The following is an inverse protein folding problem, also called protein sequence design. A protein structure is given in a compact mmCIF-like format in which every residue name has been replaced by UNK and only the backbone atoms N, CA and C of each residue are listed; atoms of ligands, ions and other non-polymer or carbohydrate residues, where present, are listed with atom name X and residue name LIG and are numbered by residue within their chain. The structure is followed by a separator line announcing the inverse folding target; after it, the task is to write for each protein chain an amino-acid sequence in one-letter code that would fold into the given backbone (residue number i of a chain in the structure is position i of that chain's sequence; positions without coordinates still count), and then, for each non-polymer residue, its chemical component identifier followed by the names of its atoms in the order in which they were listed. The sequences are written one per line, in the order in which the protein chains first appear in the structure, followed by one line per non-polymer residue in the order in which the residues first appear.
data_IF_260276149789
#
_entry.id   IF_260276149789
#
_cell.length_a   1.000
_cell.length_b   1.000
_cell.length_c   1.000
_cell.angle_alpha   90.00
_cell.angle_beta   90.00
_cell.angle_gamma   90.00
#
_symmetry.space_group_name_H-M   'P 1'
#
loop_
_entity.id
_entity.type
_entity.pdbx_description
1 polymer ?
#
# COMPACT_ATOMS: atom_id res chain seq x y z
N UNK A 1 7.36 19.14 12.29
CA UNK A 1 6.61 19.28 10.73
C UNK A 1 6.44 20.93 10.76
N UNK A 2 6.80 20.99 9.51
CA UNK A 2 6.29 22.83 9.21
C UNK A 2 5.39 23.03 9.33
N UNK A 3 4.49 24.13 9.54
CA UNK A 3 2.67 24.09 9.61
C UNK A 3 2.15 24.08 8.42
N UNK A 4 1.12 23.10 7.76
CA UNK A 4 0.91 23.67 7.05
C UNK A 4 -0.90 24.60 6.88
N UNK A 5 -1.20 24.99 6.07
CA UNK A 5 -2.62 26.04 6.21
C UNK A 5 -3.77 25.02 6.42
N UNK A 6 -3.60 23.55 5.64
CA UNK A 6 -4.70 22.52 5.80
C UNK A 6 -4.45 21.15 5.49
N UNK A 7 -4.84 20.25 6.28
CA UNK A 7 -4.26 18.92 6.02
C UNK A 7 -4.06 18.81 4.62
N UNK A 8 -2.73 18.17 4.09
CA UNK A 8 -2.32 17.84 3.35
C UNK A 8 -2.93 16.40 2.72
N UNK A 9 -3.30 16.32 1.46
CA UNK A 9 -3.70 15.27 0.61
C UNK A 9 -2.80 14.37 -0.40
N UNK A 10 -1.77 14.02 0.22
CA UNK A 10 -0.42 12.94 -0.55
C UNK A 10 -0.06 12.14 0.13
N UNK A 11 1.05 11.47 -0.02
CA UNK A 11 1.79 9.79 0.27
C UNK A 11 0.46 8.89 0.49
N UNK A 12 -0.05 8.67 -1.15
CA UNK A 12 -0.94 7.72 -0.54
C UNK A 12 -0.22 6.24 -0.92
N UNK A 13 -0.62 5.41 0.09
CA UNK A 13 0.05 4.31 0.49
C UNK A 13 -1.01 2.93 -0.32
N UNK A 14 -2.53 3.63 -0.31
CA UNK A 14 -3.34 2.51 -0.92
C UNK A 14 -4.69 3.14 -1.19
N UNK A 15 -5.48 1.86 -2.29
CA UNK A 15 -6.36 2.55 -3.11
C UNK A 15 -7.00 1.40 -3.54
N UNK A 16 -8.69 1.72 -3.18
CA UNK A 16 -9.84 1.50 -3.22
C UNK A 16 -10.84 1.57 -3.94
N UNK A 17 -11.72 0.70 -4.90
CA UNK A 17 -12.66 1.04 -5.76
C UNK A 17 -14.07 2.31 -5.25
N UNK A 18 -14.37 2.93 -5.73
CA UNK A 18 -15.41 3.73 -5.38
C UNK A 18 -16.18 3.72 -6.00
N UNK A 19 -17.45 4.82 -6.32
CA UNK A 19 -18.65 4.64 -7.53
C UNK A 19 -17.93 5.65 -8.71
N UNK A 20 -19.09 5.01 -9.92
CA UNK A 20 -18.70 5.93 -11.36
C UNK A 20 -16.75 6.34 -11.25
N UNK A 21 -16.05 5.32 -11.27
CA UNK A 21 -14.60 5.33 -11.88
C UNK A 21 -13.59 6.18 -11.43
N UNK A 22 -14.59 6.51 -10.11
CA UNK A 22 -13.89 6.93 -8.34
C UNK A 22 -12.87 6.37 -7.99
N UNK A 23 -11.94 6.91 -6.77
CA UNK A 23 -11.18 5.62 -6.31
C UNK A 23 -11.17 6.40 -4.84
N UNK A 24 -10.78 5.33 -3.81
CA UNK A 24 -10.59 6.03 -2.57
C UNK A 24 -9.22 6.17 -2.21
N UNK A 25 -8.59 6.73 -2.69
CA UNK A 25 -6.97 6.86 -1.91
C UNK A 25 -7.05 7.50 -0.43
N UNK A 26 -6.00 6.40 0.24
CA UNK A 26 -5.90 6.47 1.54
C UNK A 26 -4.12 7.03 1.79
N UNK A 27 -3.71 8.53 2.40
CA UNK A 27 -2.68 8.51 2.95
C UNK A 27 -2.12 7.61 3.87
N UNK A 28 -0.68 7.20 3.74
CA UNK A 28 0.54 7.29 5.31
C UNK A 28 -0.38 8.05 6.37
N UNK A 29 0.83 7.74 7.60
CA UNK A 29 1.00 8.48 8.68
C UNK A 29 1.13 9.91 8.23
N UNK A 30 1.53 10.15 7.06
CA UNK A 30 1.41 11.76 6.40
C UNK A 30 3.18 12.03 6.57
N UNK A 31 3.51 12.31 7.48
CA UNK A 31 5.18 12.95 7.90
C UNK A 31 6.15 11.98 8.05
N UNK A 32 5.74 10.52 8.25
CA UNK A 32 6.94 9.65 8.04
C UNK A 32 7.49 8.91 9.69
N UNK A 33 7.01 9.67 10.42
CA UNK A 33 6.99 9.23 11.89
C UNK A 33 5.66 9.58 12.25
N UNK A 34 5.76 8.41 13.98
CA UNK A 34 5.11 8.69 14.69
C UNK A 34 4.86 10.44 15.26
N UNK A 35 6.03 10.69 15.96
CA UNK A 35 5.86 11.92 16.74
C UNK A 35 5.48 13.36 15.79
N UNK A 36 5.71 13.18 14.48
CA UNK A 36 6.05 14.20 13.78
C UNK A 36 4.26 14.29 12.67
N UNK A 37 3.42 13.32 12.97
CA UNK A 37 2.48 13.03 12.33
C UNK A 37 0.80 12.83 12.95
N UNK A 38 1.29 13.37 14.55
CA UNK A 38 0.39 13.79 15.86
C UNK A 38 -1.12 14.34 15.34
N UNK A 39 -0.64 15.65 14.68
CA UNK A 39 -1.88 16.38 13.69
C UNK A 39 -2.24 15.76 12.26
N UNK A 40 -1.74 14.73 11.54
CA UNK A 40 -2.09 14.51 10.62
C UNK A 40 -3.07 13.41 10.70
N UNK A 41 -4.72 13.76 10.46
CA UNK A 41 -5.92 12.90 10.08
C UNK A 41 -5.78 12.01 9.45
N UNK A 42 -5.93 10.36 10.08
CA UNK A 42 -5.70 9.14 9.13
C UNK A 42 -7.44 9.27 8.28
N UNK A 43 -7.34 9.37 7.12
CA UNK A 43 -8.58 9.42 6.00
C UNK A 43 -8.21 8.56 4.82
N UNK A 44 -9.91 8.77 4.25
CA UNK A 44 -9.41 8.48 2.50
C UNK A 44 -10.22 9.30 1.78
N UNK A 45 -10.11 9.91 0.79
CA UNK A 45 -10.13 10.75 0.10
C UNK A 45 -10.91 9.94 -1.20
N UNK A 46 -11.81 10.71 -1.82
CA UNK A 46 -12.30 10.02 -2.93
C UNK A 46 -11.39 10.74 -4.38
N UNK A 47 -10.83 10.20 -5.16
CA UNK A 47 -10.09 11.13 -5.84
C UNK A 47 -11.05 10.60 -7.37
N UNK A 48 -11.35 11.48 -8.29
CA UNK A 48 -11.68 11.28 -9.48
C UNK A 48 -10.99 11.56 -10.91
N UNK A 49 -10.14 10.52 -11.48
CA UNK A 49 -9.04 11.02 -12.36
C UNK A 49 -9.83 11.45 -13.62
N UNK A 50 -9.63 12.39 -14.15
CA UNK A 50 -9.64 12.68 -15.56
C UNK A 50 -8.71 12.37 -16.78
N UNK A 51 -8.57 11.18 -17.13
CA UNK A 51 -7.33 10.42 -17.35
C UNK A 51 -6.65 10.97 -18.76
N UNK A 52 -5.50 11.08 -19.14
CA UNK A 52 -5.02 11.46 -20.21
C UNK A 52 -4.80 10.46 -21.54
N UNK A 53 -4.99 9.71 -22.65
CA UNK A 53 -5.44 8.68 -23.30
C UNK A 53 -4.47 8.99 -24.21
N UNK A 54 -4.59 8.02 -25.24
CA UNK A 54 -4.52 8.17 -26.92
C UNK A 54 -4.90 9.07 -27.45
N UNK A 55 -6.49 9.20 -27.12
CA UNK A 55 -7.30 10.72 -27.61
C UNK A 55 -7.24 11.74 -26.96
N UNK A 56 -6.48 11.98 -26.25
CA UNK A 56 -6.59 13.36 -25.20
C UNK A 56 -7.05 13.04 -23.70
N UNK A 57 -7.27 14.04 -23.24
CA UNK A 57 -7.69 14.08 -21.98
C UNK A 57 -7.02 15.06 -20.80
N UNK A 58 -7.40 15.30 -19.84
CA UNK A 58 -6.96 16.48 -18.88
C UNK A 58 -5.53 16.29 -18.66
N UNK A 59 -5.46 14.60 -18.18
CA UNK A 59 -4.80 14.10 -17.18
C UNK A 59 -4.52 14.27 -15.66
N UNK A 60 -5.91 15.21 -15.31
CA UNK A 60 -5.74 15.72 -13.67
C UNK A 60 -6.38 14.99 -12.89
N UNK A 61 -6.68 14.81 -11.28
CA UNK A 61 -7.53 14.19 -10.60
C UNK A 61 -8.14 15.45 -9.40
N UNK A 62 -9.44 15.14 -9.31
CA UNK A 62 -10.54 16.10 -8.62
C UNK A 62 -10.41 15.27 -7.33
N UNK A 63 -9.63 16.07 -6.18
CA UNK A 63 -9.93 15.52 -4.86
C UNK A 63 -10.99 15.62 -4.09
N UNK A 64 -11.95 14.99 -4.02
CA UNK A 64 -13.56 15.18 -3.46
C UNK A 64 -13.77 15.02 -1.86
N UNK A 65 -14.54 14.51 -0.92
CA UNK A 65 -15.03 14.39 -0.39
C UNK A 65 -14.17 13.17 0.83
N UNK A 66 -13.84 12.99 2.02
CA UNK A 66 -13.33 12.11 2.28
C UNK A 66 -14.04 11.31 3.63
N UNK A 67 -13.43 10.22 4.10
CA UNK A 67 -14.05 9.30 5.17
C UNK A 67 -12.69 9.53 5.94
N UNK A 68 -13.24 10.53 7.73
CA UNK A 68 -12.02 10.03 8.56
C UNK A 68 -12.38 9.35 9.48
N UNK A 69 -11.45 8.19 9.83
CA UNK A 69 -11.14 6.69 10.68
C UNK A 69 -11.23 7.47 11.96
N UNK A 70 -11.48 7.01 12.81
CA UNK A 70 -12.07 7.32 14.31
C UNK A 70 -12.55 6.01 15.37
N UNK A 71 -12.42 6.54 16.42
CA UNK A 71 -12.82 5.54 17.43
C UNK A 71 -13.66 5.85 18.67
N UNK A 72 -14.99 6.36 18.22
CA UNK A 72 -15.79 6.86 19.16
C UNK A 72 -16.34 5.81 19.92
N UNK A 73 -15.47 4.76 20.14
CA UNK A 73 -16.59 3.96 20.89
C UNK A 73 -15.31 3.01 21.49
N UNK A 74 -14.29 3.52 21.98
CA UNK A 74 -13.06 3.55 22.24
C UNK A 74 -12.66 2.35 22.23
N UNK A 75 -12.50 1.80 21.52
CA UNK A 75 -12.03 0.15 21.23
C UNK A 75 -10.94 -0.22 21.12
N UNK A 76 -10.06 1.48 21.09
CA UNK A 76 -8.47 1.40 21.24
C UNK A 76 -7.91 1.12 22.91
N UNK A 77 -7.74 0.02 23.01
CA UNK A 77 -7.30 -0.39 24.44
C UNK A 77 -5.40 0.58 24.93
N UNK A 78 -5.04 1.65 24.40
CA UNK A 78 -3.95 2.31 24.26
C UNK A 78 -4.00 3.61 23.98
N UNK A 79 -3.70 4.63 24.97
CA UNK A 79 -3.98 6.32 24.48
C UNK A 79 -3.29 6.56 22.90
N UNK A 80 -4.66 7.60 22.76
CA UNK A 80 -4.28 7.89 21.39
C UNK A 80 -4.12 9.35 21.33
N UNK A 81 -3.79 10.38 20.45
CA UNK A 81 -3.71 12.12 20.19
C UNK A 81 -4.96 12.59 20.46
N UNK A 82 -6.46 12.06 20.01
CA UNK A 82 -7.07 12.36 20.08
C UNK A 82 -8.54 12.08 21.50
N UNK A 83 -7.94 11.24 22.37
CA UNK A 83 -8.42 10.68 23.40
C UNK A 83 -9.27 11.62 24.28
N UNK A 84 -9.74 12.60 24.33
CA UNK A 84 -10.26 13.18 25.20
C UNK A 84 -11.48 14.07 24.56
N UNK A 85 -11.66 13.65 22.98
CA UNK A 85 -12.90 14.05 22.20
C UNK A 85 -13.84 13.32 21.76
N UNK A 86 -15.10 14.13 21.78
CA UNK A 86 -15.97 13.11 21.11
C UNK A 86 -15.90 11.52 19.93
N UNK A 87 -15.04 12.21 19.17
CA UNK A 87 -14.94 11.75 17.85
C UNK A 87 -14.07 10.49 17.73
N UNK A 88 -12.53 10.77 18.43
CA UNK A 88 -11.55 10.12 19.03
C UNK A 88 -10.96 10.14 17.31
N UNK A 89 -10.99 11.16 16.60
CA UNK A 89 -9.99 11.02 15.32
C UNK A 89 -8.85 10.33 15.33
N UNK A 90 -8.60 9.31 14.61
CA UNK A 90 -7.31 8.75 14.67
C UNK A 90 -6.50 9.67 13.84
N UNK A 91 -4.93 9.83 14.26
CA UNK A 91 -4.02 10.67 13.30
C UNK A 91 -2.64 9.79 13.29
N UNK A 92 -1.83 9.89 12.35
CA UNK A 92 -0.61 9.15 11.94
C UNK A 92 0.59 9.32 13.43
N UNK A 93 -0.09 9.91 14.42
CA UNK A 93 0.68 9.55 15.94
C UNK A 93 0.11 8.75 16.36
N UNK A 94 -1.01 8.17 15.94
CA UNK A 94 -1.99 6.39 16.56
C UNK A 94 -1.37 5.14 15.85
N UNK A 95 -1.54 5.74 14.44
CA UNK A 95 -1.36 4.51 13.61
C UNK A 95 -0.22 4.60 12.06
N UNK A 96 0.23 4.34 11.82
CA UNK A 96 0.94 3.44 10.62
C UNK A 96 -0.10 2.82 9.88
N UNK A 97 -0.77 3.38 8.85
CA UNK A 97 -1.88 3.02 7.89
C UNK A 97 -1.47 2.53 6.38
N UNK A 98 -0.82 1.64 5.87
CA UNK A 98 -0.29 1.54 4.65
C UNK A 98 -1.15 0.88 3.54
N UNK A 99 -2.17 -0.19 3.88
CA UNK A 99 -2.90 -0.84 3.18
C UNK A 99 -4.36 -0.79 3.68
N UNK A 100 -5.01 -0.65 2.67
CA UNK A 100 -6.82 -1.30 2.89
C UNK A 100 -7.46 -2.35 2.18
N UNK A 101 -7.98 -3.10 2.19
CA UNK A 101 -9.23 -3.82 1.58
C UNK A 101 -10.48 -3.60 2.21
N UNK A 102 -11.41 -3.99 0.91
CA UNK A 102 -13.01 -3.75 1.02
C UNK A 102 -13.88 -4.58 1.46
N UNK A 103 -14.42 -5.28 2.30
CA UNK A 103 -14.97 -6.32 2.63
C UNK A 103 -16.84 -6.27 1.69
N UNK A 104 -17.34 -6.88 1.17
CA UNK A 104 -18.79 -7.82 0.81
C UNK A 104 -19.70 -6.80 1.10
N UNK A 105 -19.69 -6.36 2.49
CA UNK A 105 -20.90 -5.81 3.43
C UNK A 105 -20.10 -3.79 3.15
N UNK A 106 -19.01 -3.75 2.45
CA UNK A 106 -18.52 -2.46 2.84
C UNK A 106 -17.51 -1.89 3.90
N UNK A 107 -17.47 -2.56 4.76
CA UNK A 107 -16.63 -2.30 5.31
C UNK A 107 -15.23 -2.58 5.35
N UNK A 108 -14.37 -1.56 5.80
CA UNK A 108 -12.96 -1.58 5.43
C UNK A 108 -11.97 -2.36 6.78
N UNK A 109 -10.62 -3.43 5.65
CA UNK A 109 -9.59 -3.45 7.09
C UNK A 109 -8.59 -3.00 6.50
N UNK A 110 -7.82 -2.31 7.42
CA UNK A 110 -6.36 -1.60 7.14
C UNK A 110 -5.20 -2.58 8.19
N UNK A 111 -4.51 -2.71 6.99
CA UNK A 111 -3.11 -2.58 8.00
C UNK A 111 -2.02 -1.83 8.59
N UNK A 112 -1.62 -1.75 9.07
CA UNK A 112 -0.91 -1.05 10.24
C UNK A 112 0.42 -1.39 9.98
N UNK A 113 1.50 -0.32 10.59
CA UNK A 113 2.71 -0.67 10.79
C UNK A 113 3.33 -0.73 12.33
N UNK A 114 2.97 0.31 13.00
CA UNK A 114 3.39 0.33 14.36
C UNK A 114 2.91 -0.81 15.35
N UNK A 115 1.64 -1.23 15.19
CA UNK A 115 1.78 -2.62 15.87
C UNK A 115 2.69 -3.78 15.64
N UNK A 116 2.57 -4.30 14.65
CA UNK A 116 1.96 -4.30 13.00
C UNK A 116 -0.06 -4.99 14.03
N UNK A 117 -0.92 -3.84 13.14
CA UNK A 117 -2.67 -4.06 13.66
C UNK A 117 -3.18 -4.58 11.97
N UNK A 118 -4.27 -5.28 12.31
CA UNK A 118 -5.23 -5.37 11.42
C UNK A 118 -6.57 -4.19 11.91
N UNK A 119 -6.76 -3.51 11.51
CA UNK A 119 -8.19 -2.38 11.84
C UNK A 119 -9.16 -2.88 11.10
N UNK A 120 -10.31 -2.74 12.17
CA UNK A 120 -11.59 -3.07 11.10
C UNK A 120 -12.99 -2.06 11.34
N UNK A 121 -12.80 -0.85 10.12
CA UNK A 121 -13.77 0.30 10.03
C UNK A 121 -14.69 -0.12 9.33
N UNK A 122 -16.04 0.32 9.53
CA UNK A 122 -17.30 0.54 9.38
C UNK A 122 -17.47 1.64 7.44
N UNK A 123 -18.24 1.17 6.87
CA UNK A 123 -17.98 2.37 5.59
C UNK A 123 -17.70 4.27 5.95
N UNK A 124 -18.49 4.21 7.21
CA UNK A 124 -18.31 5.58 7.61
C UNK A 124 -16.69 5.78 8.42
N UNK A 125 -15.95 5.27 8.52
CA UNK A 125 -14.83 5.08 8.92
C UNK A 125 -14.24 5.00 10.71
N UNK A 126 -15.62 4.23 11.23
CA UNK A 126 -15.52 4.00 12.87
C UNK A 126 -15.12 3.01 13.21
N UNK A 127 -14.04 2.86 13.86
CA UNK A 127 -13.64 1.39 14.38
C UNK A 127 -14.46 0.69 14.98
N UNK A 128 -14.55 -0.75 14.66
CA UNK A 128 -15.62 -1.85 14.69
C UNK A 128 -15.25 -2.29 16.15
N UNK A 129 -13.86 -3.01 16.43
CA UNK A 129 -13.44 -3.56 17.38
C UNK A 129 -12.06 -3.11 17.34
N UNK A 130 -11.29 -3.93 18.69
CA UNK A 130 -10.41 -3.24 18.91
C UNK A 130 -8.90 -3.65 17.89
N UNK A 131 -7.73 -3.01 17.74
CA UNK A 131 -6.73 -3.53 16.64
C UNK A 131 -6.50 -4.80 16.76
N UNK A 132 -6.31 -5.91 16.02
CA UNK A 132 -6.17 -6.84 16.25
C UNK A 132 -4.65 -7.28 15.73
N UNK A 133 -3.66 -7.45 16.86
CA UNK A 133 -2.30 -7.81 17.08
C UNK A 133 -2.06 -8.90 16.36
N UNK A 134 -0.74 -9.05 15.72
CA UNK A 134 0.01 -10.11 15.04
C UNK A 134 0.79 -10.35 16.57
N UNK A 135 0.09 -11.93 16.66
CA UNK A 135 0.69 -12.73 17.97
C UNK A 135 2.33 -12.49 18.14
N UNK A 136 3.17 -12.67 17.07
CA UNK A 136 4.64 -12.90 17.64
C UNK A 136 5.38 -11.19 16.68
N UNK A 137 4.79 -10.58 16.02
CA UNK A 137 5.30 -9.24 15.34
C UNK A 137 5.24 -8.10 15.90
N UNK A 138 5.88 -6.67 16.41
CA UNK A 138 6.34 -6.28 17.27
C UNK A 138 6.72 -4.82 16.45
N UNK A 139 6.72 -3.69 16.66
CA UNK A 139 7.24 -2.94 15.92
C UNK A 139 7.97 -2.23 17.05
N UNK A 140 9.10 -1.16 17.00
CA UNK A 140 9.54 -0.59 18.15
C UNK A 140 8.72 0.63 18.52
N UNK A 141 7.50 1.08 17.64
CA UNK A 141 6.22 2.04 17.81
C UNK A 141 4.97 0.99 18.39
N UNK A 142 5.35 -0.37 18.48
CA UNK A 142 4.52 -1.15 19.28
C UNK A 142 3.73 -0.71 20.51
N UNK A 143 2.51 -0.17 21.23
CA UNK A 143 1.83 -0.22 22.59
C UNK A 143 1.97 -1.90 22.86
N UNK A 144 1.90 -3.03 22.29
CA UNK A 144 2.32 -4.10 23.10
C UNK A 144 3.61 -4.64 23.10
N UNK A 145 4.55 -3.73 22.76
CA UNK A 145 6.70 -4.48 23.19
C UNK A 145 6.79 -3.74 24.43
N UNK A 146 6.89 -4.77 25.27
CA UNK A 146 7.40 -4.95 26.90
C UNK A 146 8.67 -3.73 26.47
N UNK A 147 8.92 -2.90 27.96
CA UNK A 147 10.09 -2.56 28.11
C UNK A 147 11.29 -3.46 28.17
N UNK A 148 12.16 -2.71 27.10
CA UNK A 148 13.37 -3.99 26.99
C UNK A 148 13.42 -5.29 26.31
N UNK A 149 12.20 -5.17 25.84
CA UNK A 149 11.83 -6.58 24.58
C UNK A 149 12.67 -5.86 23.20
N UNK A 150 12.89 -6.83 22.65
CA UNK A 150 13.52 -6.58 21.03
C UNK A 150 12.55 -6.25 20.20
N UNK A 151 12.37 -5.98 19.13
CA UNK A 151 11.29 -5.93 18.83
C UNK A 151 11.49 -6.94 17.13
N UNK A 152 10.55 -7.81 16.63
CA UNK A 152 10.52 -8.63 15.94
C UNK A 152 9.83 -7.68 14.22
N UNK A 153 9.53 -6.82 14.28
CA UNK A 153 10.09 -6.23 13.03
C UNK A 153 10.80 -4.91 13.00
N UNK A 154 10.92 -4.13 11.81
CA UNK A 154 12.18 -2.59 12.46
C UNK A 154 10.48 -1.48 12.15
N UNK A 155 10.90 -0.59 12.40
CA UNK A 155 10.39 0.55 12.64
C UNK A 155 9.77 0.96 11.35
N UNK A 156 8.34 1.11 10.80
CA UNK A 156 8.15 1.24 9.46
C UNK A 156 8.24 0.49 8.78
N UNK A 157 8.24 -0.98 9.32
CA UNK A 157 8.27 -2.06 8.29
C UNK A 157 7.41 -2.85 8.97
N UNK A 158 6.13 -2.62 9.15
CA UNK A 158 4.68 -3.39 9.50
C UNK A 158 4.11 -3.68 8.05
N UNK A 159 2.90 -3.88 9.11
CA UNK A 159 2.17 -4.45 7.50
C UNK A 159 1.83 -3.28 6.80
N UNK A 160 2.55 -3.64 5.47
CA UNK A 160 2.48 -2.86 4.20
C UNK A 160 1.42 -2.69 3.71
N UNK A 161 1.46 -4.51 3.12
CA UNK A 161 0.29 -4.97 2.25
C UNK A 161 -0.82 -5.59 2.39
N UNK A 162 -2.21 -5.28 2.33
CA UNK A 162 -3.16 -6.38 2.45
C UNK A 162 -4.01 -6.56 2.03
N UNK A 163 -4.51 -7.96 1.25
CA UNK A 163 -5.45 -8.76 0.61
C UNK A 163 -6.41 -9.01 1.44
N UNK A 164 -7.33 -9.12 0.48
CA UNK A 164 -8.82 -10.45 1.01
C UNK A 164 -8.44 -11.33 0.14
N UNK A 165 -9.57 -12.60 0.62
CA UNK A 165 -10.47 -13.41 -0.04
C UNK A 165 -11.32 -12.76 -0.67
N UNK A 166 -11.83 -13.09 -1.89
CA UNK A 166 -13.14 -12.82 -2.45
C UNK A 166 -14.79 -12.51 -1.65
N UNK A 167 -14.48 -13.61 -0.90
CA UNK A 167 -15.98 -13.74 0.09
C UNK A 167 -15.65 -13.03 1.58
N UNK A 168 -14.61 -11.97 1.88
CA UNK A 168 -14.18 -11.60 2.56
C UNK A 168 -13.44 -12.65 4.48
N UNK A 169 -13.83 -13.71 4.15
CA UNK A 169 -13.55 -14.64 5.00
C UNK A 169 -11.38 -14.76 5.48
N UNK A 170 -11.23 -14.77 4.52
CA UNK A 170 -9.19 -14.57 4.99
C UNK A 170 -8.78 -12.76 4.77
N UNK A 171 -7.83 -12.62 4.98
CA UNK A 171 -7.11 -11.73 4.83
C UNK A 171 -5.99 -12.25 4.97
N UNK A 172 -4.87 -11.36 3.77
CA UNK A 172 -3.44 -12.14 3.51
C UNK A 172 -2.79 -10.63 3.88
N UNK A 173 -2.39 -10.07 5.09
CA UNK A 173 -1.60 -9.26 5.45
C UNK A 173 0.48 -9.69 5.05
N UNK A 174 0.85 -8.23 4.62
CA UNK A 174 2.58 -9.21 4.59
C UNK A 174 3.17 -8.04 5.12
N UNK A 175 4.29 -8.47 5.76
CA UNK A 175 5.25 -7.56 6.43
C UNK A 175 6.20 -6.46 4.87
N UNK A 176 6.36 -5.10 4.98
CA UNK A 176 7.40 -4.64 3.93
C UNK A 176 8.21 -5.44 3.79
N UNK A 177 9.37 -5.45 4.99
CA UNK A 177 10.58 -5.83 4.50
C UNK A 177 11.12 -7.30 5.56
N UNK A 178 12.14 -7.61 5.42
CA UNK A 178 12.82 -8.49 6.46
C UNK A 178 12.83 -8.44 7.38
N UNK A 179 12.70 -9.41 8.31
CA UNK A 179 12.31 -9.31 9.52
C UNK A 179 14.05 -9.31 10.44
N UNK A 180 13.97 -8.65 11.59
CA UNK A 180 14.89 -8.69 12.46
C UNK A 180 15.64 -10.36 13.40
N UNK A 181 16.72 -10.49 12.80
CA UNK A 181 17.20 -11.69 12.88
C UNK A 181 17.16 -13.25 11.91
N UNK A 182 15.80 -12.62 11.31
CA UNK A 182 16.43 -13.75 10.13
C UNK A 182 17.55 -14.00 8.70
N UNK A 183 18.28 -14.77 8.95
CA UNK A 183 19.33 -14.91 8.09
C UNK A 183 18.94 -14.67 6.61
N UNK A 184 17.56 -14.89 6.17
CA UNK A 184 17.51 -14.68 4.52
C UNK A 184 16.69 -13.54 4.40
N UNK A 185 17.71 -12.87 4.26
CA UNK A 185 17.41 -11.08 3.59
C UNK A 185 16.26 -11.09 2.56
N UNK A 186 16.54 -11.83 1.90
CA UNK A 186 14.89 -11.92 0.54
C UNK A 186 13.85 -12.64 1.04
N UNK A 187 13.66 -12.87 2.37
CA UNK A 187 12.47 -12.82 3.03
C UNK A 187 11.73 -12.02 3.26
N UNK A 188 10.33 -12.44 2.73
CA UNK A 188 9.20 -11.61 3.06
C UNK A 188 8.01 -12.81 3.57
N UNK A 189 7.22 -12.39 5.19
CA UNK A 189 5.85 -13.22 5.18
C UNK A 189 4.98 -13.08 5.11
N UNK A 190 3.88 -13.64 4.24
CA UNK A 190 2.76 -13.26 4.00
C UNK A 190 1.88 -14.22 4.84
N UNK A 191 0.66 -13.56 5.97
CA UNK A 191 0.09 -14.66 7.32
C UNK A 191 -0.96 -14.56 6.62
N UNK A 192 -2.13 -15.74 7.30
CA UNK A 192 -3.64 -15.58 7.23
C UNK A 192 -4.47 -15.40 8.30
N UNK A 193 -5.29 -14.76 8.39
CA UNK A 193 -6.16 -13.80 9.39
C UNK A 193 -7.71 -15.10 8.97
N UNK A 194 -8.18 -15.18 9.54
CA UNK A 194 -9.83 -16.00 9.32
C UNK A 194 -10.48 -14.46 10.17
N UNK A 195 -11.32 -13.96 9.47
CA UNK A 195 -12.58 -12.38 9.92
C UNK A 195 -13.59 -13.07 10.82
N UNK A 196 -13.88 -14.27 10.40
CA UNK A 196 -15.39 -15.02 11.13
C UNK A 196 -14.88 -15.14 12.58
N UNK A 197 -13.37 -16.02 12.66
CA UNK A 197 -13.02 -16.38 13.92
C UNK A 197 -12.06 -15.71 14.87
N UNK A 198 -11.99 -13.74 14.14
CA UNK A 198 -10.92 -13.08 14.37
C UNK A 198 -10.02 -13.48 14.81
N UNK A 199 -8.94 -14.36 14.10
CA UNK A 199 -7.65 -14.54 14.73
C UNK A 199 -6.73 -15.12 13.19
N UNK A 200 -5.43 -15.01 13.44
CA UNK A 200 -4.77 -15.59 12.92
C UNK A 200 -4.71 -17.22 12.72
N UNK A 201 -4.51 -17.74 11.87
CA UNK A 201 -4.78 -19.34 11.47
C UNK A 201 -3.70 -20.20 11.94
N UNK A 202 -2.37 -19.15 11.84
CA UNK A 202 -1.22 -19.72 11.90
C UNK A 202 -0.36 -20.00 10.30
N UNK A 203 -1.51 -19.93 8.98
CA UNK A 203 -1.12 -20.60 8.28
C UNK A 203 0.32 -19.34 7.20
N UNK A 204 1.19 -19.26 7.28
CA UNK A 204 2.14 -18.27 6.46
C UNK A 204 2.71 -19.03 5.05
N UNK A 205 3.03 -18.06 4.23
CA UNK A 205 3.85 -18.19 3.01
C UNK A 205 5.16 -16.89 2.85
N UNK A 206 6.14 -17.42 2.46
CA UNK A 206 7.31 -16.79 2.37
C UNK A 206 6.95 -16.55 0.94
N UNK A 207 7.82 -15.24 0.74
CA UNK A 207 7.46 -14.61 -0.44
C UNK A 207 9.64 -14.48 -0.90
N UNK A 208 9.52 -14.69 -2.00
CA UNK A 208 11.38 -14.08 -1.91
C UNK A 208 11.51 -13.29 -3.22
N UNK A 209 12.07 -11.83 -2.67
CA UNK A 209 11.85 -10.67 -3.18
C UNK A 209 13.65 -11.10 -4.31
N UNK A 210 13.89 -10.27 -5.47
CA UNK A 210 15.23 -10.29 -6.38
C UNK A 210 15.92 -9.88 -5.78
N UNK A 211 15.97 -8.65 -4.56
CA UNK A 211 16.92 -8.00 -3.67
C UNK A 211 16.87 -8.41 -2.03
N UNK A 212 18.07 -8.45 -1.47
CA UNK A 212 17.44 -8.34 -0.06
C UNK A 212 17.13 -7.37 0.94
N UNK A 213 17.14 -5.79 0.14
CA UNK A 213 16.54 -5.18 0.69
C UNK A 213 15.18 -4.60 0.01
N UNK A 214 14.90 -5.19 -0.73
CA UNK A 214 13.47 -5.48 -1.63
C UNK A 214 12.22 -5.13 -0.67
N UNK A 215 11.20 -4.20 -1.08
CA UNK A 215 10.28 -4.18 -0.27
C UNK A 215 8.66 -4.68 -0.50
N UNK A 216 8.17 -5.78 -0.33
CA UNK A 216 6.10 -5.71 -0.98
C UNK A 216 5.93 -4.30 -0.58
N UNK A 217 5.20 -3.57 -1.26
CA UNK A 217 4.75 -2.25 -1.36
C UNK A 217 3.25 -1.93 -1.37
N UNK A 218 2.75 -3.08 -1.83
CA UNK A 218 0.94 -3.37 -1.54
C UNK A 218 0.54 -4.71 -2.27
N UNK A 219 -0.49 -5.53 -2.13
CA UNK A 219 -0.68 -6.98 -2.16
C UNK A 219 -2.21 -6.66 -2.79
N UNK A 220 -3.42 -7.28 -4.02
CA UNK A 220 -4.57 -7.18 -4.30
C UNK A 220 -5.08 -8.73 -4.60
N UNK A 221 -5.77 -9.09 -3.97
CA UNK A 221 -6.07 -10.57 -4.68
C UNK A 221 -6.43 -10.62 -5.90
N UNK A 222 -6.56 -11.38 -6.86
CA UNK A 222 -7.28 -11.62 -8.36
C UNK A 222 -8.77 -12.42 -7.37
N UNK A 223 -8.05 -13.35 -6.91
CA UNK A 223 -9.09 -14.87 -6.29
C UNK A 223 -9.09 -15.35 -5.38
N UNK A 224 -9.54 -16.43 -5.18
CA UNK A 224 -9.01 -17.21 -3.63
C UNK A 224 -7.99 -17.25 -3.16
N UNK A 225 -6.98 -17.65 -4.19
CA UNK A 225 -5.58 -18.59 -4.03
C UNK A 225 -4.40 -17.45 -4.99
N UNK A 226 -5.01 -16.45 -5.99
CA UNK A 226 -3.94 -15.61 -6.90
C UNK A 226 -4.09 -13.82 -5.95
N UNK A 227 -2.97 -13.29 -6.06
CA UNK A 227 -2.84 -12.36 -5.64
C UNK A 227 -1.90 -11.35 -6.50
N UNK A 228 -1.75 -10.39 -6.96
CA UNK A 228 -0.73 -9.43 -7.70
C UNK A 228 0.02 -8.47 -6.65
N UNK A 229 1.05 -8.11 -6.10
CA UNK A 229 1.80 -7.58 -5.22
C UNK A 229 2.59 -6.56 -6.31
N UNK A 230 3.02 -5.35 -6.03
CA UNK A 230 4.31 -4.57 -5.91
C UNK A 230 5.32 -4.70 -5.29
N UNK A 231 6.82 -5.04 -5.95
CA UNK A 231 7.85 -5.45 -5.42
C UNK A 231 8.68 -4.27 -5.81
N UNK A 232 9.71 -2.98 -4.94
CA UNK A 232 10.35 -2.65 -5.73
C UNK A 232 11.26 -2.38 -4.73
N UNK A 233 12.53 -1.40 -4.85
CA UNK A 233 13.68 -1.08 -4.30
C UNK A 233 13.12 0.84 -3.89
N UNK A 234 14.21 1.19 -3.14
CA UNK A 234 13.72 2.40 -2.72
C UNK A 234 14.25 3.85 -3.21
N UNK A 235 15.21 4.13 -4.14
CA UNK A 235 15.36 4.51 -5.20
C UNK A 235 14.57 5.01 -5.85
N UNK A 236 14.62 6.58 -6.91
CA UNK A 236 14.00 7.40 -7.28
C UNK A 236 14.51 7.86 -8.89
N UNK A 237 13.86 8.34 -9.78
CA UNK A 237 14.28 8.92 -10.88
C UNK A 237 15.54 7.78 -11.55
N UNK A 238 16.45 8.93 -11.58
CA UNK A 238 17.28 8.32 -12.67
C UNK A 238 18.32 6.70 -12.12
N UNK A 239 18.24 6.61 -10.66
CA UNK A 239 19.14 5.82 -9.92
C UNK A 239 17.94 4.37 -9.84
N UNK A 240 16.61 4.75 -9.71
CA UNK A 240 15.35 3.38 -9.83
C UNK A 240 16.31 2.56 -11.14
N UNK A 241 16.38 1.13 -10.33
CA UNK A 241 16.63 0.00 -11.44
C UNK A 241 15.92 -1.39 -11.07
N UNK A 242 14.85 -1.14 -10.13
CA UNK A 242 14.06 -2.23 -9.81
C UNK A 242 12.27 -1.66 -9.27
N UNK A 243 11.07 -1.63 -10.16
CA UNK A 243 9.80 -1.75 -9.67
C UNK A 243 9.40 -2.29 -10.44
N UNK A 244 8.51 -3.17 -9.73
CA UNK A 244 7.46 -4.66 -10.72
C UNK A 244 6.36 -4.82 -10.11
N UNK A 245 5.74 -5.43 -10.80
CA UNK A 245 4.28 -6.13 -10.63
C UNK A 245 3.97 -7.59 -10.76
N UNK A 246 4.49 -8.43 -9.29
CA UNK A 246 4.49 -9.89 -9.78
C UNK A 246 2.97 -10.31 -9.56
N UNK A 247 2.50 -11.86 -10.01
CA UNK A 247 1.11 -12.38 -9.74
C UNK A 247 1.72 -13.39 -8.84
N UNK A 248 1.32 -13.92 -7.93
CA UNK A 248 1.73 -15.29 -6.76
C UNK A 248 0.06 -15.74 -6.97
N UNK A 249 1.05 -17.13 -6.71
CA UNK A 249 -0.44 -18.06 -5.94
C UNK A 249 -0.01 -19.33 -5.08
N UNK A 250 -0.95 -18.94 -4.03
CA UNK A 250 -0.69 -19.62 -2.83
C UNK A 250 -0.62 -20.86 -2.53
N UNK A 251 -0.59 -21.68 -3.27
CA UNK A 251 -0.83 -23.44 -3.85
C UNK A 251 0.29 -23.61 -4.03
N UNK A 252 1.13 -22.44 -4.87
CA UNK A 252 2.62 -23.16 -5.51
C UNK A 252 3.46 -22.31 -4.88
N UNK A 253 4.48 -23.27 -4.12
CA UNK A 253 5.94 -22.95 -3.66
C UNK A 253 7.15 -23.79 -4.39
N UNK A 254 8.05 -23.65 -4.83
CA UNK A 254 9.23 -24.40 -4.91
C UNK A 254 10.18 -24.86 -4.06
N UNK A 255 10.79 -25.42 -4.48
CA UNK A 255 11.96 -26.68 -3.73
C UNK A 255 12.58 -25.71 -2.11
N UNK A 256 12.23 -24.38 -2.20
CA UNK A 256 12.78 -23.70 -1.23
C UNK A 256 11.63 -23.31 -0.32
N UNK A 257 10.82 -23.70 -0.60
CA UNK A 257 9.58 -23.23 -0.08
C UNK A 257 8.86 -21.90 -0.08
N UNK A 258 8.99 -20.92 -0.77
CA UNK A 258 8.93 -19.54 -1.33
C UNK A 258 7.76 -19.55 -2.35
N UNK A 259 6.74 -19.12 -2.30
CA UNK A 259 5.47 -18.76 -3.16
C UNK A 259 6.48 -18.74 -4.92
N UNK A 260 5.94 -19.11 -5.74
CA UNK A 260 5.92 -19.04 -6.93
C UNK A 260 5.67 -17.65 -7.62
N UNK A 261 6.61 -16.80 -7.55
CA UNK A 261 6.34 -15.35 -8.77
C UNK A 261 6.11 -15.61 -10.26
N UNK A 262 5.62 -14.83 -11.03
CA UNK A 262 5.79 -14.40 -12.09
C UNK A 262 5.42 -13.12 -12.49
N UNK A 263 6.48 -12.45 -13.04
CA UNK A 263 6.47 -11.00 -13.57
C UNK A 263 5.10 -10.78 -14.29
N UNK A 264 4.50 -9.43 -14.00
CA UNK A 264 3.26 -9.12 -14.84
C UNK A 264 3.74 -7.86 -15.14
N UNK A 265 4.44 -6.88 -14.88
CA UNK A 265 4.66 -5.81 -15.16
C UNK A 265 6.21 -5.29 -14.85
N UNK A 266 7.14 -4.71 -15.60
CA UNK A 266 8.14 -3.92 -14.86
C UNK A 266 7.56 -2.66 -15.35
N UNK A 267 7.34 -1.46 -13.93
CA UNK A 267 7.16 0.04 -14.06
C UNK A 267 8.23 0.78 -14.31
N UNK A 268 9.49 0.12 -15.03
CA UNK A 268 10.62 1.02 -15.26
C UNK A 268 11.07 0.83 -16.56
N UNK A 269 9.70 -0.15 -17.48
CA UNK A 269 9.36 -0.35 -19.06
C UNK A 269 8.30 -0.62 -19.19
N UNK A 270 7.73 0.41 -19.32
CA UNK A 270 6.50 0.18 -19.69
C UNK A 270 6.21 1.25 -21.02
N UNK A 271 5.54 0.09 -22.39
CA UNK A 271 5.45 0.79 -23.34
C UNK A 271 4.39 1.84 -23.02
N UNK A 272 4.82 3.10 -24.68
CA UNK A 272 3.84 4.07 -24.30
C UNK A 272 3.86 5.00 -25.55
N UNK A 273 3.49 4.10 -26.92
CA UNK A 273 3.39 4.58 -27.93
C UNK A 273 2.94 5.52 -28.40
N UNK A 274 1.47 6.02 -27.85
CA UNK A 274 0.83 7.09 -27.91
C UNK A 274 1.19 8.29 -26.87
N UNK A 275 2.60 8.13 -26.45
CA UNK A 275 3.20 9.18 -25.29
C UNK A 275 2.46 9.63 -24.46
N UNK A 276 1.32 9.07 -23.88
CA UNK A 276 0.37 9.23 -22.20
C UNK A 276 1.31 9.71 -21.22
N UNK A 277 0.83 11.40 -21.22
CA UNK A 277 1.54 11.95 -20.27
C UNK A 277 3.34 12.30 -19.87
N UNK A 278 3.53 12.49 -21.53
CA UNK A 278 4.94 12.94 -21.59
C UNK A 278 4.98 13.75 -21.78
N UNK A 279 4.15 15.20 -21.29
CA UNK A 279 4.72 16.36 -21.27
C UNK A 279 4.41 17.04 -19.72
N UNK A 280 3.92 16.69 -19.15
CA UNK A 280 3.44 16.88 -17.55
C UNK A 280 4.51 15.90 -16.32
N UNK A 281 5.45 16.64 -15.79
CA UNK A 281 5.87 18.02 -15.70
C UNK A 281 7.49 17.98 -16.55
N UNK A 282 7.56 19.20 -17.25
CA UNK A 282 7.99 19.61 -18.54
C UNK A 282 9.24 18.78 -17.99
N UNK A 283 10.16 18.05 -19.06
CA UNK A 283 11.48 17.30 -18.71
C UNK A 283 11.47 16.37 -17.82
N UNK A 284 10.42 15.68 -16.87
CA UNK A 284 10.07 14.83 -16.50
C UNK A 284 10.66 13.82 -16.50
N UNK A 285 11.66 13.15 -15.80
CA UNK A 285 12.24 11.91 -15.90
C UNK A 285 11.52 10.67 -16.61
N UNK A 286 11.88 9.70 -17.44
CA UNK A 286 10.82 8.10 -17.50
C UNK A 286 9.85 8.21 -18.67
N UNK A 287 9.26 9.72 -19.12
CA UNK A 287 7.88 10.55 -19.64
C UNK A 287 7.81 9.65 -20.91
N UNK A 288 8.85 9.11 -21.53
CA UNK A 288 8.99 8.77 -22.82
C UNK A 288 8.46 7.43 -23.17
N UNK A 289 9.07 6.40 -24.64
CA UNK A 289 8.71 4.91 -24.75
C UNK A 289 10.15 4.50 -24.72
N UNK A 290 10.18 3.51 -23.80
CA UNK A 290 9.46 3.48 -22.54
C UNK A 290 8.98 4.34 -21.39
N UNK A 291 7.92 4.27 -21.01
CA UNK A 291 7.43 5.29 -20.11
C UNK A 291 8.27 4.39 -18.99
N UNK A 292 8.28 4.53 -17.75
CA UNK A 292 9.05 4.93 -16.34
C UNK A 292 8.08 5.25 -15.45
N UNK A 293 7.55 4.79 -14.46
CA UNK A 293 6.99 5.12 -13.12
C UNK A 293 8.12 5.03 -11.96
N UNK A 294 9.20 5.91 -11.79
CA UNK A 294 10.71 5.68 -11.45
C UNK A 294 10.43 6.28 -9.57
N UNK A 295 9.22 6.18 -8.84
CA UNK A 295 9.17 7.36 -7.94
C UNK A 295 9.30 6.41 -6.86
N UNK A 296 9.85 6.93 -5.68
CA UNK A 296 10.68 6.00 -4.36
C UNK A 296 9.64 5.07 -4.17
N UNK A 297 8.59 5.52 -3.32
CA UNK A 297 7.50 4.99 -2.87
C UNK A 297 6.16 4.42 -3.69
N UNK A 298 6.13 3.12 -4.75
CA UNK A 298 5.33 3.37 -5.60
C UNK A 298 4.47 1.76 -4.83
N UNK A 299 3.33 2.41 -4.03
CA UNK A 299 2.56 1.80 -2.83
C UNK A 299 1.18 1.64 -3.08
N UNK A 300 0.91 2.04 -4.01
CA UNK A 300 -0.95 1.82 -4.19
C UNK A 300 -1.24 1.32 -5.73
N UNK A 301 -1.69 -0.34 -5.27
CA UNK A 301 -1.91 -0.88 -6.47
C UNK A 301 -3.57 -1.18 -6.36
N UNK A 302 -4.04 -1.28 -7.67
CA UNK A 302 -5.84 -2.03 -7.99
C UNK A 302 -5.57 -2.76 -9.16
N UNK A 303 -6.57 -4.15 -8.82
CA UNK A 303 -6.48 -4.63 -10.17
C UNK A 303 -7.73 -3.85 -10.62
N UNK A 304 -7.95 -3.42 -12.18
CA UNK A 304 -10.16 -3.36 -12.76
C UNK A 304 -9.63 -3.95 -14.00
N UNK A 305 -10.96 -3.81 -14.33
CA UNK A 305 -11.63 -4.86 -15.10
C UNK A 305 -11.12 -4.26 -16.62
N UNK A 306 -11.10 -5.87 -17.62
CA UNK A 306 -10.21 -5.79 -19.30
C UNK A 306 -8.73 -5.81 -18.61
N UNK A 307 -8.09 -6.58 -17.81
CA UNK A 307 -7.20 -7.10 -17.68
C UNK A 307 -6.11 -5.66 -17.45
N UNK A 308 -6.21 -4.71 -16.52
CA UNK A 308 -5.72 -3.29 -16.38
C UNK A 308 -5.51 -3.61 -14.61
N UNK A 309 -4.47 -2.96 -14.26
CA UNK A 309 -3.77 -2.52 -13.31
C UNK A 309 -3.83 -0.85 -13.02
N UNK A 310 -4.01 -0.24 -12.22
CA UNK A 310 -4.19 0.79 -11.67
C UNK A 310 -2.95 1.27 -10.09
N UNK A 311 -2.16 1.71 -10.36
CA UNK A 311 -0.70 2.10 -9.91
C UNK A 311 -0.83 3.48 -9.18
N UNK A 312 -0.49 3.61 -8.04
CA UNK A 312 -0.36 5.25 -7.76
C UNK A 312 0.93 5.25 -6.70
N UNK A 313 1.91 6.37 -6.23
CA UNK A 313 2.38 6.92 -5.73
C UNK A 313 1.93 7.26 -4.67
N UNK A 314 3.03 6.84 -3.19
CA UNK A 314 3.44 8.04 -2.24
C UNK A 314 4.61 8.55 -2.74
N UNK A 315 4.37 9.95 -2.01
CA UNK A 315 5.20 10.80 -2.85
C UNK A 315 6.42 11.66 -1.82
N UNK A 316 6.01 10.37 -0.88
CA UNK A 316 6.90 10.87 0.55
C UNK A 316 7.17 12.29 0.93
N UNK A 317 5.80 13.27 0.75
CA UNK A 317 5.56 14.54 0.50
C UNK A 317 6.89 15.01 1.99
N UNK A 318 7.41 16.34 1.54
CA UNK A 318 7.58 17.02 0.44
C UNK A 318 9.04 16.35 -0.26
N UNK A 319 9.38 15.33 0.00
CA UNK A 319 10.83 14.47 0.24
C UNK A 319 10.78 13.73 -1.32
N UNK A 320 10.01 13.31 -1.76
CA UNK A 320 10.25 12.68 -3.21
C UNK A 320 10.36 13.72 -4.32
N UNK A 321 11.71 13.52 -5.47
CA UNK A 321 11.72 13.71 -7.02
C UNK A 321 12.24 13.81 -7.65
N UNK A 322 11.66 12.52 -7.67
CA UNK A 322 12.17 11.36 -9.12
C UNK A 322 11.46 11.54 -10.05
N UNK A 323 10.22 12.60 -10.51
CA UNK A 323 10.26 13.18 -11.90
C UNK A 323 11.59 13.69 -11.82
N UNK A 324 11.44 15.00 -10.91
CA UNK A 324 12.57 15.89 -11.78
C UNK A 324 13.14 16.48 -10.06
N UNK A 325 14.41 16.40 -10.23
CA UNK A 325 15.54 16.35 -8.73
C UNK A 325 15.20 18.39 -8.53
N UNK A 326 15.00 17.39 -7.21
CA UNK A 326 14.82 19.18 -6.51
C UNK A 326 13.54 19.66 -6.52
N UNK A 327 12.32 18.80 -7.06
CA UNK A 327 11.13 19.51 -7.37
C UNK A 327 10.09 18.48 -7.13
N UNK A 328 9.47 18.59 -5.80
CA UNK A 328 8.58 17.40 -4.84
C UNK A 328 7.61 16.79 -6.12
N UNK A 329 7.53 15.77 -6.13
CA UNK A 329 6.90 15.28 -6.85
C UNK A 329 4.58 15.27 -6.53
N UNK A 330 4.33 15.46 -7.41
CA UNK A 330 2.91 15.44 -7.40
C UNK A 330 2.46 14.04 -7.55
N UNK A 331 0.72 13.78 -6.62
CA UNK A 331 0.43 12.75 -7.12
C UNK A 331 0.35 12.31 -8.17
N UNK A 332 0.60 11.03 -8.66
CA UNK A 332 0.35 10.38 -10.07
C UNK A 332 0.05 9.42 -9.34
N UNK A 333 -0.69 8.99 -11.11
CA UNK A 333 -1.53 7.80 -10.89
C UNK A 333 -1.51 7.34 -12.46
N UNK A 334 -1.43 5.98 -13.12
CA UNK A 334 -1.21 5.65 -14.13
C UNK A 334 -2.15 4.07 -13.94
N UNK A 335 -2.95 3.81 -15.19
CA UNK A 335 -3.93 2.77 -15.42
C UNK A 335 -2.81 1.83 -16.76
N UNK A 336 -2.14 1.10 -16.15
CA UNK A 336 -1.09 -0.19 -17.24
C UNK A 336 -2.22 -1.20 -17.87
N UNK A 337 -2.01 -1.63 -19.02
CA UNK A 337 -2.87 -2.61 -19.86
C UNK A 337 -1.59 -3.56 -19.88
N UNK A 338 -2.48 -4.76 -18.79
CA UNK A 338 -1.34 -5.87 -19.26
C UNK A 338 -1.81 -6.96 -20.45
N UNK A 339 -0.40 -7.30 -20.26
CA UNK A 339 -0.31 -8.82 -21.29
C UNK A 339 -1.28 -9.69 -21.14
N UNK A 340 -2.25 -10.70 -21.89
CA UNK A 340 -2.59 -11.42 -21.34
C UNK A 340 -1.08 -12.61 -20.82
N UNK A 341 -0.98 -12.90 -19.68
CA UNK A 341 0.09 -14.41 -19.28
C UNK A 341 -0.85 -15.31 -20.01
N UNK A 342 -0.85 -15.76 -21.19
CA UNK A 342 -1.65 -17.27 -21.98
C UNK A 342 -1.24 -18.25 -20.61
N UNK A 343 -2.20 -19.18 -20.55
CA UNK A 343 -2.28 -19.89 -20.04
C UNK A 343 -1.16 -21.03 -20.80
N UNK A 344 -0.21 -21.27 -20.20
CA UNK A 344 0.97 -21.79 -20.63
C UNK A 344 2.17 -21.06 -21.89
N UNK A 345 3.28 -21.43 -21.36
CA UNK A 345 4.07 -21.50 -22.57
C UNK A 345 4.81 -20.08 -22.67
N UNK A 346 6.09 -19.47 -22.78
CA UNK A 346 7.29 -19.12 -22.95
C UNK A 346 6.76 -17.56 -24.05
N UNK A 347 7.85 -16.34 -23.98
CA UNK A 347 8.23 -15.57 -24.70
C UNK A 347 7.39 -14.14 -24.66
N UNK A 348 7.98 -13.01 -24.61
CA UNK A 348 7.72 -12.23 -25.25
C UNK A 348 7.22 -10.51 -24.85
#
# INVERSE_FOLDING_TARGET
TPPYPSQVVLGISSVLPADNGSYWAMPDNGFGTKDNSVDFLLRLYRFTPHWETARGGAGTVDVGRFISLRDPDHKVPFPIVNDDTADRLLTGGDFDVESATRMPDGSMWIGDEFGPFLLHFDRTGKLLQAPVAHPTLKAPQSPNLAAGEAPTVQGSRGYEALASSPDGRYLYPAAEGGLPGDDNRFRRYIHEFDTRANRYTGRTWQYRTDGEDYRIADMQSLDANRAILIEREDDEGPAATFKRVYLIDRRHVDADGFLVKTEVADLLNLRNPALIGSHDPAGGYGLGNPFKFPLQSVEALLPLPGNRILVMQDNNFPDSTGRVPGKTDATEMITIGLRKVGNGSTQD
#
